data_IF_400800496316
#
_entry.id   IF_400800496316
#
_cell.length_a   1.000
_cell.length_b   1.000
_cell.length_c   1.000
_cell.angle_alpha   90.00
_cell.angle_beta   90.00
_cell.angle_gamma   90.00
#
_symmetry.space_group_name_H-M   'P 1'
#
loop_
_entity.id
_entity.type
_entity.pdbx_description
1 polymer ?
#
# COMPACT_ATOMS: atom_id res chain seq x y z
N UNK A 1 10.68 -17.34 -2.48
CA UNK A 1 10.70 -16.49 -3.72
C UNK A 1 9.21 -16.51 -4.10
N UNK A 2 8.86 -15.34 -4.50
CA UNK A 2 6.93 -15.45 -4.98
C UNK A 2 7.78 -15.29 -6.46
N UNK A 3 6.27 -16.16 -6.65
CA UNK A 3 6.54 -16.41 -8.59
C UNK A 3 5.60 -15.49 -8.92
N UNK A 4 5.42 -14.92 -10.04
CA UNK A 4 5.08 -13.64 -10.44
C UNK A 4 4.23 -14.82 -12.15
N UNK A 5 2.99 -14.75 -12.61
CA UNK A 5 2.49 -14.86 -13.70
C UNK A 5 2.33 -14.06 -14.79
N UNK A 6 2.95 -14.08 -16.02
CA UNK A 6 3.13 -12.90 -16.75
C UNK A 6 1.62 -12.26 -16.73
N UNK A 7 0.67 -12.82 -16.75
CA UNK A 7 -0.51 -11.29 -16.48
C UNK A 7 -0.59 -11.12 -15.21
N UNK A 8 -0.31 -11.68 -13.86
CA UNK A 8 -0.10 -10.79 -12.84
C UNK A 8 0.86 -9.24 -13.25
N UNK A 9 1.95 -10.14 -13.62
CA UNK A 9 3.26 -9.18 -13.90
C UNK A 9 2.91 -7.40 -15.07
N UNK A 10 2.04 -8.04 -15.95
CA UNK A 10 1.58 -7.38 -16.89
C UNK A 10 -0.08 -6.18 -16.35
N UNK A 11 -0.77 -6.82 -15.45
CA UNK A 11 -1.75 -6.14 -14.50
C UNK A 11 -1.02 -5.29 -13.60
N UNK A 12 -0.22 -5.28 -12.86
CA UNK A 12 0.94 -4.49 -11.79
C UNK A 12 1.51 -3.55 -12.60
N UNK A 13 1.86 -3.95 -13.92
CA UNK A 13 2.95 -2.89 -14.62
C UNK A 13 1.84 -1.88 -15.38
N UNK A 14 0.65 -2.44 -15.42
CA UNK A 14 -0.26 -1.56 -15.97
C UNK A 14 -0.89 -0.32 -15.02
N UNK A 15 -1.39 -1.08 -13.80
CA UNK A 15 -1.86 -0.49 -12.68
C UNK A 15 -0.65 1.55 -12.70
N UNK A 16 0.62 0.64 -12.52
CA UNK A 16 1.33 1.53 -11.92
C UNK A 16 2.07 2.74 -13.29
N UNK A 17 1.92 2.08 -14.44
CA UNK A 17 2.52 2.75 -15.79
C UNK A 17 1.45 3.72 -15.81
N UNK A 18 -0.30 3.61 -15.37
CA UNK A 18 -1.40 4.24 -15.70
C UNK A 18 -1.36 5.67 -14.32
N UNK A 19 -1.15 5.43 -13.29
CA UNK A 19 -1.43 6.11 -12.13
C UNK A 19 -0.61 7.66 -12.81
N UNK A 20 -1.46 8.29 -12.07
CA UNK A 20 -0.50 9.97 -11.54
C UNK A 20 -0.05 9.99 -10.32
N UNK A 21 1.37 10.43 -10.40
CA UNK A 21 1.92 10.08 -9.15
C UNK A 21 2.02 10.95 -8.03
N UNK A 22 1.59 12.33 -8.49
CA UNK A 22 1.15 13.69 -8.09
C UNK A 22 -0.26 13.69 -7.46
N UNK A 23 -1.30 12.95 -7.77
CA UNK A 23 -2.79 12.60 -7.39
C UNK A 23 -2.56 11.70 -6.52
N UNK A 24 -1.73 10.14 -6.55
CA UNK A 24 -2.32 9.21 -5.90
C UNK A 24 -1.51 9.26 -5.07
N UNK A 25 -0.20 9.26 -4.82
CA UNK A 25 0.95 9.22 -3.73
C UNK A 25 0.11 10.39 -2.73
N UNK A 26 0.05 11.47 -2.77
CA UNK A 26 -0.18 12.47 -1.81
C UNK A 26 -1.74 11.89 -1.00
N UNK A 27 -2.71 11.46 -1.83
CA UNK A 27 -4.22 10.90 -1.54
C UNK A 27 -3.94 9.72 -0.59
N UNK A 28 -3.19 9.06 -0.92
CA UNK A 28 -2.79 7.78 -0.13
C UNK A 28 -2.05 8.15 1.16
N UNK A 29 -1.12 8.64 1.38
CA UNK A 29 -0.45 9.36 2.65
C UNK A 29 -1.50 10.00 3.51
N UNK A 30 -2.06 11.13 3.08
CA UNK A 30 -2.97 11.63 3.48
C UNK A 30 -3.85 11.22 4.70
N UNK A 31 -4.50 10.03 3.68
CA UNK A 31 -5.61 9.15 4.10
C UNK A 31 -4.88 8.57 5.38
N UNK A 32 -3.98 7.65 4.83
CA UNK A 32 -3.61 7.11 6.11
C UNK A 32 -3.36 7.82 7.30
N UNK A 33 -2.45 8.98 7.46
CA UNK A 33 -2.79 10.02 8.35
C UNK A 33 -3.84 10.02 9.17
N UNK A 34 -5.03 11.09 7.96
CA UNK A 34 -5.84 10.99 8.61
C UNK A 34 -7.07 9.76 9.36
N UNK A 35 -6.90 8.76 8.56
CA UNK A 35 -7.72 7.30 9.15
C UNK A 35 -6.61 7.03 10.44
N UNK A 36 -5.73 7.11 10.29
CA UNK A 36 -4.54 6.27 11.23
C UNK A 36 -3.88 7.25 12.06
N UNK A 37 -4.19 8.28 12.81
CA UNK A 37 -3.67 9.26 13.32
C UNK A 37 -2.41 9.15 14.21
N UNK A 38 -2.10 8.25 14.54
CA UNK A 38 -1.19 7.59 15.34
C UNK A 38 0.33 7.68 14.11
N UNK A 39 0.30 7.46 13.11
CA UNK A 39 1.25 7.70 11.94
C UNK A 39 1.71 8.46 11.95
N UNK A 40 0.98 10.02 12.59
CA UNK A 40 1.56 11.40 12.14
C UNK A 40 3.26 11.43 13.14
N UNK A 41 3.27 10.29 14.03
CA UNK A 41 4.22 10.17 15.18
C UNK A 41 6.05 10.08 14.43
N UNK A 42 5.65 9.44 12.94
CA UNK A 42 6.91 9.39 12.30
C UNK A 42 7.17 10.57 11.79
N UNK A 43 6.04 11.66 11.05
CA UNK A 43 6.08 12.84 10.53
C UNK A 43 6.06 14.21 11.39
N UNK A 44 6.82 14.18 12.21
CA UNK A 44 6.85 15.64 13.48
C UNK A 44 7.80 16.45 12.82
N UNK A 45 9.40 16.18 11.84
CA UNK A 45 9.57 16.93 11.43
C UNK A 45 8.74 17.86 9.55
N UNK A 46 7.39 17.30 9.29
CA UNK A 46 6.75 17.95 8.24
C UNK A 46 5.41 19.31 8.95
N UNK A 47 5.59 19.37 9.96
CA UNK A 47 5.39 20.51 10.77
C UNK A 47 4.07 20.18 10.88
N UNK A 48 2.83 21.49 10.57
CA UNK A 48 1.21 21.57 11.16
C UNK A 48 0.67 19.89 10.69
N UNK A 49 0.23 19.11 11.65
CA UNK A 49 -0.89 17.82 11.02
C UNK A 49 -1.88 17.96 11.75
N UNK A 50 -2.35 18.91 12.77
CA UNK A 50 -3.20 18.36 13.46
C UNK A 50 -4.64 18.38 13.32
N UNK A 51 -4.76 18.24 12.30
CA UNK A 51 -6.04 18.32 11.57
C UNK A 51 -6.44 17.87 10.24
N UNK A 52 -7.66 17.41 9.50
CA UNK A 52 -7.61 16.88 8.18
C UNK A 52 -7.37 17.85 6.82
N UNK A 53 -7.51 19.23 7.46
CA UNK A 53 -7.38 20.17 6.34
C UNK A 53 -5.87 20.76 6.11
N UNK A 54 -4.95 20.47 7.11
CA UNK A 54 -3.86 20.87 7.61
C UNK A 54 -2.95 19.74 6.71
N UNK A 55 -3.08 18.81 6.62
CA UNK A 55 -2.44 17.61 6.47
C UNK A 55 -2.80 17.56 5.07
N UNK A 56 -4.15 17.60 4.33
CA UNK A 56 -4.55 17.48 3.07
C UNK A 56 -3.44 19.00 1.68
N UNK A 57 -2.97 19.89 2.72
CA UNK A 57 -2.40 20.98 2.14
C UNK A 57 -1.20 21.12 2.48
N UNK A 58 -0.69 19.91 3.08
CA UNK A 58 0.63 19.90 3.30
C UNK A 58 1.69 19.57 2.14
N UNK A 59 2.74 20.43 1.81
CA UNK A 59 3.47 20.24 0.67
C UNK A 59 4.51 19.28 1.26
N UNK A 60 5.03 18.79 2.11
CA UNK A 60 6.04 18.14 2.73
C UNK A 60 5.27 16.36 2.38
N UNK A 61 4.29 16.62 2.72
CA UNK A 61 3.41 15.42 2.84
C UNK A 61 2.88 14.70 1.54
N UNK A 62 2.47 15.89 0.76
CA UNK A 62 2.55 15.61 -0.59
C UNK A 62 3.53 15.20 -1.29
N UNK A 63 4.64 15.42 -1.30
CA UNK A 63 6.21 15.24 -1.85
C UNK A 63 6.59 13.81 -1.50
N UNK A 64 6.26 13.71 0.31
CA UNK A 64 6.76 12.35 0.56
C UNK A 64 5.97 11.08 0.13
N UNK A 65 4.36 11.35 -0.22
CA UNK A 65 3.12 10.36 -0.75
C UNK A 65 3.80 9.92 -2.20
N UNK A 66 4.42 11.13 -2.89
CA UNK A 66 5.08 11.05 -4.16
C UNK A 66 6.34 9.99 -4.24
N UNK A 67 7.28 10.04 -3.21
CA UNK A 67 8.61 9.34 -3.02
C UNK A 67 8.18 7.76 -2.54
N UNK A 68 6.88 7.86 -2.03
CA UNK A 68 6.17 6.30 -1.54
C UNK A 68 5.70 5.57 -2.85
N UNK A 69 5.21 6.21 -3.57
CA UNK A 69 5.04 5.65 -4.90
C UNK A 69 6.07 5.39 -5.75
N UNK A 70 6.99 5.97 -6.07
CA UNK A 70 8.26 5.89 -6.28
C UNK A 70 9.17 4.40 -5.99
N UNK A 71 8.86 4.21 -4.48
CA UNK A 71 9.39 3.24 -3.87
C UNK A 71 9.04 2.05 -4.50
N UNK A 72 7.52 2.31 -4.70
CA UNK A 72 6.84 0.75 -5.14
C UNK A 72 6.81 0.51 -6.48
N UNK A 73 7.06 1.54 -7.45
CA UNK A 73 7.33 1.99 -8.87
C UNK A 73 8.54 0.40 -8.62
N UNK A 74 9.76 0.80 -7.84
CA UNK A 74 10.90 0.31 -7.96
C UNK A 74 10.87 -1.52 -7.60
N UNK A 75 9.93 -1.64 -6.64
CA UNK A 75 9.35 -2.93 -6.76
C UNK A 75 9.11 -3.64 -8.11
N UNK A 76 7.94 -2.96 -8.67
CA UNK A 76 7.17 -3.47 -9.98
C UNK A 76 8.54 -3.45 -10.87
N UNK A 77 9.77 -2.87 -10.93
CA UNK A 77 10.36 -3.17 -11.98
C UNK A 77 11.36 -3.90 -11.69
N UNK A 78 11.60 -4.42 -10.57
CA UNK A 78 12.33 -5.41 -10.04
C UNK A 78 11.91 -6.52 -8.89
N UNK A 79 10.52 -6.98 -9.76
CA UNK A 79 9.20 -8.09 -8.86
C UNK A 79 10.02 -9.30 -8.54
N UNK A 80 11.28 -9.75 -9.50
CA UNK A 80 11.59 -10.82 -9.23
C UNK A 80 12.62 -11.08 -7.70
N UNK A 81 13.28 -9.97 -7.33
CA UNK A 81 13.76 -9.49 -6.09
C UNK A 81 13.67 -8.72 -5.48
N UNK A 82 12.48 -8.24 -4.86
CA UNK A 82 12.27 -6.98 -4.18
C UNK A 82 12.96 -6.95 -2.72
N UNK A 83 12.98 -8.46 -2.42
CA UNK A 83 14.03 -8.65 -0.97
C UNK A 83 15.45 -7.76 -1.04
N UNK A 84 15.84 -8.22 -1.98
CA UNK A 84 17.65 -7.16 -2.17
C UNK A 84 17.24 -5.67 -2.25
N UNK A 85 16.22 -5.53 -3.59
CA UNK A 85 15.77 -4.46 -3.48
C UNK A 85 15.46 -3.21 -2.80
N UNK A 86 15.07 -3.61 -1.54
CA UNK A 86 14.05 -2.82 -0.18
C UNK A 86 15.07 -3.50 0.83
N UNK A 87 16.06 -4.03 0.58
CA UNK A 87 17.32 -4.57 2.09
C UNK A 87 17.77 -3.18 2.78
N UNK A 88 18.29 -2.31 2.03
CA UNK A 88 18.68 -0.75 2.83
C UNK A 88 17.39 0.21 3.19
N UNK A 89 16.04 0.10 2.49
CA UNK A 89 14.84 0.70 2.88
C UNK A 89 14.65 0.15 4.05
N UNK A 90 14.68 -1.73 4.04
CA UNK A 90 14.26 -2.02 5.41
C UNK A 90 15.12 -1.45 6.39
N UNK A 91 15.95 -1.48 6.55
CA UNK A 91 16.66 -1.37 7.65
C UNK A 91 16.82 0.39 7.58
N UNK A 92 16.56 0.78 6.91
CA UNK A 92 16.03 2.65 7.01
C UNK A 92 15.12 2.14 8.18
N UNK A 93 13.96 2.19 7.88
CA UNK A 93 12.89 2.22 8.54
C UNK A 93 12.67 1.08 10.02
N UNK A 94 13.27 0.75 9.82
CA UNK A 94 13.21 -0.72 10.49
C UNK A 94 14.04 0.15 12.22
N UNK A 95 15.89 -0.31 11.36
CA UNK A 95 16.81 0.63 12.41
C UNK A 95 16.87 1.73 12.67
N UNK A 96 16.54 2.84 11.81
CA UNK A 96 16.42 4.10 12.01
C UNK A 96 15.29 4.82 12.24
N UNK A 97 14.32 4.51 11.53
CA UNK A 97 12.85 5.70 11.75
C UNK A 97 11.47 4.38 13.03
N UNK A 98 12.50 3.60 13.06
CA UNK A 98 11.51 2.55 14.07
C UNK A 98 10.18 2.69 14.34
N UNK A 99 9.78 2.68 12.42
CA UNK A 99 8.37 2.58 12.24
C UNK A 99 7.83 1.48 12.39
N UNK A 100 6.43 1.20 13.12
CA UNK A 100 5.79 -0.53 13.52
C UNK A 100 5.42 -0.91 11.99
N UNK A 101 5.76 -2.31 11.68
CA UNK A 101 5.78 -2.89 10.56
C UNK A 101 4.03 -3.05 10.20
N UNK A 102 2.86 -2.38 11.18
CA UNK A 102 1.73 -2.98 11.00
C UNK A 102 1.53 -1.79 10.16
N UNK A 103 2.04 -0.55 10.19
CA UNK A 103 1.94 0.34 9.79
C UNK A 103 1.90 0.49 7.97
N UNK A 104 2.74 -0.46 7.41
CA UNK A 104 2.87 -0.74 6.03
C UNK A 104 1.69 -1.35 5.53
N UNK A 105 1.21 -2.14 6.07
CA UNK A 105 -0.66 -3.20 5.96
C UNK A 105 -1.69 -1.75 5.71
N UNK A 106 -1.18 -0.67 6.77
CA UNK A 106 -2.43 0.56 6.78
C UNK A 106 -2.22 1.22 5.99
N UNK A 107 -0.96 1.39 5.14
CA UNK A 107 -0.51 2.75 4.04
C UNK A 107 -1.34 1.66 2.74
N UNK A 108 -0.64 -0.07 2.76
CA UNK A 108 -1.42 -0.67 1.61
C UNK A 108 -2.57 -0.53 1.33
N UNK A 109 -3.21 -0.71 2.59
CA UNK A 109 -4.90 -0.70 2.79
C UNK A 109 -5.20 0.76 1.54
N UNK A 110 -4.34 1.45 2.11
CA UNK A 110 -4.92 3.30 2.22
C UNK A 110 -5.05 3.37 0.54
N UNK A 111 -3.61 3.32 -0.18
CA UNK A 111 -3.35 3.33 -1.68
C UNK A 111 -4.45 2.15 -2.44
N UNK A 112 -4.74 1.23 -2.09
CA UNK A 112 -5.28 0.26 -3.07
C UNK A 112 -7.02 0.73 -3.04
N UNK A 113 -7.30 1.46 -1.62
CA UNK A 113 -8.50 2.15 -2.00
C UNK A 113 -8.20 3.46 -2.50
N UNK A 114 -7.47 4.02 -2.92
CA UNK A 114 -7.50 4.92 -3.80
C UNK A 114 -7.15 4.83 -4.79
N UNK A 115 -6.68 4.00 -5.28
CA UNK A 115 -6.28 3.11 -6.79
C UNK A 115 -7.51 2.55 -7.37
N UNK A 116 -8.55 1.86 -6.46
CA UNK A 116 -10.22 1.58 -6.58
C UNK A 116 -11.00 2.66 -6.73
N UNK A 117 -10.91 3.60 -6.15
CA UNK A 117 -11.23 4.98 -6.33
C UNK A 117 -10.80 5.79 -8.01
N UNK A 118 -9.61 5.30 -8.21
CA UNK A 118 -9.40 6.44 -9.44
C UNK A 118 -9.65 5.35 -10.58
N UNK A 119 -9.38 3.76 -10.48
CA UNK A 119 -10.22 2.93 -11.57
C UNK A 119 -11.35 3.04 -11.99
N UNK A 120 -12.38 3.28 -10.62
CA UNK A 120 -14.04 3.15 -10.73
C UNK A 120 -13.84 1.54 -10.86
N UNK A 121 -15.29 1.33 -12.21
CA UNK A 121 -15.53 -0.26 -12.91
C UNK A 121 -14.02 -1.11 -12.86
N UNK A 122 -12.79 -0.07 -13.79
CA UNK A 122 -12.12 -1.03 -14.18
C UNK A 122 -11.12 -1.92 -12.81
N UNK A 123 -11.08 -1.42 -11.81
CA UNK A 123 -10.75 -2.11 -10.64
C UNK A 123 -11.49 -3.96 -10.41
N UNK A 124 -11.22 -4.53 -11.25
CA UNK A 124 -11.81 -5.76 -11.30
C UNK A 124 -11.68 -7.16 -10.16
N UNK A 125 -11.99 -7.87 -9.99
CA UNK A 125 -11.09 -9.10 -8.89
C UNK A 125 -10.12 -9.58 -9.78
N UNK A 126 -9.90 -9.38 -10.66
CA UNK A 126 -7.97 -9.92 -11.23
C UNK A 126 -7.38 -8.81 -10.91
N UNK A 127 -7.71 -7.64 -11.02
CA UNK A 127 -6.90 -6.28 -10.82
C UNK A 127 -6.91 -6.27 -9.28
N UNK A 128 -8.12 -6.28 -8.30
CA UNK A 128 -7.11 -6.18 -6.93
C UNK A 128 -6.64 -7.60 -7.15
N UNK A 129 -6.92 -8.71 -7.23
CA UNK A 129 -6.11 -9.69 -6.85
C UNK A 129 -4.44 -9.36 -7.07
N UNK A 130 -4.14 -9.56 -8.17
CA UNK A 130 -2.60 -9.07 -8.41
C UNK A 130 -2.00 -8.00 -7.22
N UNK A 131 -2.71 -6.84 -7.66
CA UNK A 131 -2.20 -5.64 -6.40
C UNK A 131 -2.17 -6.22 -5.17
N UNK A 132 -3.53 -7.39 -4.74
CA UNK A 132 -2.99 -7.35 -3.51
C UNK A 132 -1.79 -8.22 -3.16
N UNK A 133 -1.61 -9.45 -4.12
CA UNK A 133 -0.49 -9.65 -3.92
C UNK A 133 0.87 -9.50 -3.85
N UNK A 134 0.93 -8.14 -4.82
CA UNK A 134 2.09 -6.69 -4.96
C UNK A 134 2.28 -6.56 -3.88
N UNK A 135 1.04 -6.04 -3.14
CA UNK A 135 1.64 -4.80 -1.31
C UNK A 135 1.61 -6.18 -0.57
N UNK A 136 0.92 -6.84 -0.60
CA UNK A 136 1.51 -8.20 0.56
C UNK A 136 2.78 -9.03 0.47
N UNK A 137 3.60 -8.41 -0.73
CA UNK A 137 4.79 -9.01 -0.72
C UNK A 137 5.75 -8.04 -0.25
N UNK A 138 5.80 -6.77 -0.55
CA UNK A 138 6.30 -5.38 -0.55
C UNK A 138 5.92 -5.64 1.17
N UNK A 139 4.74 -5.93 1.99
CA UNK A 139 4.55 -6.01 3.57
C UNK A 139 5.78 -6.96 4.20
N UNK A 140 5.37 -7.91 3.42
CA UNK A 140 5.87 -9.36 4.47
C UNK A 140 7.21 -9.23 4.22
N UNK A 141 8.60 -8.26 3.81
CA UNK A 141 9.66 -7.83 3.92
C UNK A 141 9.84 -7.12 5.14
N UNK A 142 8.79 -6.60 5.49
CA UNK A 142 9.22 -5.51 6.94
C UNK A 142 9.27 -6.12 7.99
N UNK A 143 8.33 -7.27 7.70
CA UNK A 143 8.18 -8.28 9.37
C UNK A 143 9.23 -9.34 9.55
N UNK A 144 10.01 -10.07 8.03
CA UNK A 144 11.24 -10.90 7.88
C UNK A 144 12.48 -10.04 8.42
N UNK A 145 12.93 -8.51 8.59
CA UNK A 145 13.48 -7.96 9.19
C UNK A 145 13.55 -7.08 10.65
N UNK A 146 12.43 -7.50 11.48
CA UNK A 146 12.57 -7.12 12.70
C UNK A 146 12.40 -8.60 13.41
N UNK A 147 12.91 -9.61 13.00
CA UNK A 147 12.69 -11.02 13.81
C UNK A 147 11.77 -11.56 13.94
N UNK A 148 10.73 -11.54 13.32
CA UNK A 148 9.40 -11.76 13.28
C UNK A 148 8.73 -12.93 12.96
N UNK A 149 9.58 -14.52 13.28
CA UNK A 149 9.43 -15.41 12.05
C UNK A 149 7.80 -15.56 12.29
N UNK A 150 7.14 -15.47 11.44
CA UNK A 150 6.06 -16.81 10.94
C UNK A 150 6.52 -17.58 9.95
N UNK A 151 7.20 -18.23 9.58
CA UNK A 151 7.22 -19.00 8.56
C UNK A 151 6.37 -20.26 7.28
N UNK A 152 5.02 -19.44 8.26
CA UNK A 152 4.03 -20.24 7.75
C UNK A 152 3.34 -19.05 6.62
N UNK A 153 3.31 -18.36 6.98
CA UNK A 153 2.67 -16.89 5.99
C UNK A 153 2.82 -16.69 4.63
N UNK A 154 3.56 -17.56 3.87
CA UNK A 154 4.27 -17.97 2.43
C UNK A 154 3.29 -19.49 2.15
N UNK A 155 2.67 -19.70 3.20
CA UNK A 155 1.97 -20.90 2.23
C UNK A 155 0.21 -20.14 1.76
N UNK A 156 0.26 -20.91 0.92
CA UNK A 156 -0.41 -20.23 -0.55
C UNK A 156 -2.13 -20.56 0.10
N UNK A 157 -2.32 -21.29 0.99
CA UNK A 157 -3.42 -21.15 2.03
C UNK A 157 -3.80 -19.84 2.54
N UNK A 158 -3.07 -19.27 3.32
CA UNK A 158 -3.27 -17.70 4.26
C UNK A 158 -3.57 -16.63 2.72
N UNK A 159 -2.91 -16.26 1.98
CA UNK A 159 -3.38 -15.83 0.61
C UNK A 159 -4.65 -16.12 0.12
N UNK A 160 -4.62 -17.36 -0.60
CA UNK A 160 -6.14 -17.59 -0.91
C UNK A 160 -7.09 -17.60 0.14
N UNK A 161 -7.08 -17.94 1.79
CA UNK A 161 -7.97 -17.30 2.65
C UNK A 161 -8.43 -15.65 2.96
N UNK A 162 -7.25 -15.56 2.45
CA UNK A 162 -7.42 -14.01 2.52
C UNK A 162 -8.09 -13.39 1.26
N UNK A 163 -8.09 -14.00 0.55
CA UNK A 163 -8.45 -13.75 -1.15
C UNK A 163 -9.79 -13.58 -1.63
N UNK A 164 -10.55 -15.01 -0.59
CA UNK A 164 -11.48 -15.71 -0.79
C UNK A 164 -12.17 -14.77 0.58
N UNK A 165 -11.63 -14.61 1.70
CA UNK A 165 -12.44 -13.50 2.56
C UNK A 165 -12.86 -12.02 2.65
N UNK A 166 -11.71 -11.99 1.42
CA UNK A 166 -11.39 -10.01 0.58
C UNK A 166 -12.70 -10.49 0.01
N UNK A 167 -12.82 -11.22 -1.29
CA UNK A 167 -13.51 -11.25 -2.03
C UNK A 167 -15.19 -11.28 -2.14
N UNK A 168 -14.98 -12.24 -0.35
CA UNK A 168 -16.64 -12.27 0.08
C UNK A 168 -17.13 -10.84 0.51
N UNK A 169 -16.23 -10.01 1.25
CA UNK A 169 -16.11 -9.17 2.23
C UNK A 169 -16.76 -7.81 1.22
N UNK A 170 -15.86 -7.82 0.13
CA UNK A 170 -15.71 -6.60 -0.47
C UNK A 170 -17.25 -6.39 -1.66
N UNK A 171 -17.52 -7.83 -2.02
CA UNK A 171 -19.24 -7.72 -2.94
C UNK A 171 -19.99 -7.12 -1.92
N UNK A 172 -20.27 -6.90 -0.75
CA UNK A 172 -21.33 -6.90 0.13
C UNK A 172 -20.77 -5.20 0.78
N UNK A 173 -19.34 -4.93 0.99
CA UNK A 173 -19.35 -3.94 1.40
C UNK A 173 -19.27 -2.32 0.30
N UNK A 174 -18.62 -2.94 -0.65
CA UNK A 174 -18.65 -1.76 -1.97
C UNK A 174 -20.18 -1.45 -2.63
N UNK A 175 -21.16 -2.23 -2.20
CA UNK A 175 -22.45 -1.89 -2.90
C UNK A 175 -23.09 -0.74 -2.10
N UNK A 176 -22.69 -0.54 -0.21
CA UNK A 176 -23.31 0.13 0.35
C UNK A 176 -22.41 1.11 0.83
N UNK A 177 -20.78 1.51 0.56
CA UNK A 177 -19.77 2.22 0.91
C UNK A 177 -19.74 3.40 -0.67
N UNK A 178 -19.85 3.33 -1.23
CA UNK A 178 -19.75 4.07 -2.39
C UNK A 178 -20.77 5.33 -2.23
N UNK A 179 -21.68 5.08 -1.30
CA UNK A 179 -22.44 6.21 -1.02
C UNK A 179 -21.87 7.56 0.02
N UNK A 180 -20.65 7.01 0.48
CA UNK A 180 -20.40 7.80 1.90
C UNK A 180 -18.90 8.06 1.00
N UNK A 181 -18.34 8.06 -0.11
CA UNK A 181 -16.98 8.24 0.26
C UNK A 181 -16.82 9.34 -1.36
N UNK A 182 -18.14 9.77 -1.67
CA UNK A 182 -17.85 10.88 -2.42
C UNK A 182 -18.26 12.20 -1.68
N UNK A 183 -17.61 12.32 -0.16
CA UNK A 183 -17.54 13.80 0.36
C UNK A 183 -16.00 13.95 1.31
N UNK A 184 -15.23 13.10 0.76
CA UNK A 184 -13.77 13.49 1.51
C UNK A 184 -13.00 13.38 0.32
#
# INVERSE_FOLDING_TARGET
MVQWSDSERSIITSIFSSLDYEDIGPKALCRCLIVYPWTQRYFGAYGNLYNPAAIKSNPLIAAHGVKVLHGLDRAVKNMDDIKATYAELSVLHSEKLHVDPDNFRLLADCLTIVIAAKMGSAFTCDVQAALQKFVAVVKCLWEEFNGTLLPEVLSVSTVALYYSHVNKCMNKKLKKKCAYFRFY
#
